data_IF_847705896863
#
_entry.id   IF_847705896863
#
_cell.length_a   1.000
_cell.length_b   1.000
_cell.length_c   1.000
_cell.angle_alpha   90.00
_cell.angle_beta   90.00
_cell.angle_gamma   90.00
#
_symmetry.space_group_name_H-M   'P 1'
#
loop_
_entity.id
_entity.type
_entity.pdbx_description
1 polymer ?
#
# COMPACT_ATOMS: atom_id res chain seq x y z
N UNK A 1 -8.67 -2.49 -10.26
CA UNK A 1 -9.81 -2.17 -9.69
C UNK A 1 -9.95 -2.13 -7.76
N UNK A 2 -10.87 -2.42 -7.26
CA UNK A 2 -11.01 -2.88 -6.02
C UNK A 2 -9.79 -3.86 -5.35
N UNK A 3 -10.82 -5.01 -6.37
CA UNK A 3 -9.83 -6.58 -5.91
C UNK A 3 -8.52 -6.57 -6.43
N UNK A 4 -7.71 -5.77 -7.32
CA UNK A 4 -6.67 -5.65 -7.69
C UNK A 4 -5.83 -4.48 -6.64
N UNK A 5 -5.96 -3.60 -5.90
CA UNK A 5 -5.75 -3.29 -5.01
C UNK A 5 -5.67 -4.14 -3.98
N UNK A 6 -6.46 -4.90 -3.29
CA UNK A 6 -6.48 -5.65 -2.23
C UNK A 6 -5.52 -6.98 -2.42
N UNK A 7 -5.37 -7.79 -3.78
CA UNK A 7 -4.46 -8.54 -3.66
C UNK A 7 -2.68 -8.13 -4.23
N UNK A 8 -2.98 -6.75 -4.58
CA UNK A 8 -1.77 -6.18 -4.32
C UNK A 8 -0.92 -6.15 -3.42
N UNK A 9 -1.55 -5.91 -2.20
CA UNK A 9 -1.25 -4.87 -0.85
C UNK A 9 -0.95 -6.51 -0.52
N UNK A 10 -1.89 -7.97 -0.43
CA UNK A 10 -1.59 -9.09 0.24
C UNK A 10 -0.29 -9.38 -0.21
N UNK A 11 0.12 -10.10 -1.59
CA UNK A 11 1.35 -9.86 -2.42
C UNK A 11 2.45 -9.45 -1.84
N UNK A 12 2.32 -8.41 -2.13
CA UNK A 12 3.43 -7.06 -1.71
C UNK A 12 3.66 -6.64 -0.34
N UNK A 13 2.77 -6.16 0.45
CA UNK A 13 2.98 -5.96 1.62
C UNK A 13 2.77 -7.02 2.69
N UNK A 14 2.26 -7.63 2.82
CA UNK A 14 2.21 -8.68 3.03
C UNK A 14 1.05 -9.23 4.07
N UNK A 15 0.12 -8.22 3.53
CA UNK A 15 -1.36 -8.50 4.60
C UNK A 15 -2.07 -9.64 4.36
N UNK A 16 -2.95 -9.82 5.57
CA UNK A 16 -3.95 -10.59 5.54
C UNK A 16 -5.05 -9.84 4.25
N UNK A 17 -5.96 -10.62 3.74
CA UNK A 17 -7.02 -10.25 3.04
C UNK A 17 -7.57 -9.29 3.47
N UNK A 18 -8.18 -9.62 4.72
CA UNK A 18 -8.80 -8.56 6.15
C UNK A 18 -8.15 -7.29 5.86
N UNK A 19 -7.37 -7.02 6.29
CA UNK A 19 -6.67 -5.58 6.03
C UNK A 19 -6.14 -5.39 4.83
N UNK A 20 -5.83 -5.85 3.63
CA UNK A 20 -5.85 -5.31 2.28
C UNK A 20 -7.39 -4.58 2.10
N UNK A 21 -8.40 -5.28 1.85
CA UNK A 21 -9.51 -5.23 1.87
C UNK A 21 -9.79 -3.47 2.62
N UNK A 22 -9.88 -3.53 4.07
CA UNK A 22 -9.96 -2.66 5.07
C UNK A 22 -9.30 -0.96 4.38
N UNK A 23 -7.80 -1.68 4.18
CA UNK A 23 -6.65 -0.76 3.56
C UNK A 23 -7.17 -0.05 1.75
N UNK A 24 -7.68 -0.87 1.39
CA UNK A 24 -8.72 -0.61 0.13
C UNK A 24 -9.75 0.49 0.18
N UNK A 25 -10.95 0.02 1.21
CA UNK A 25 -11.69 1.03 1.48
C UNK A 25 -11.29 2.01 1.89
N UNK A 26 -9.92 2.37 2.91
CA UNK A 26 -10.19 3.38 3.42
C UNK A 26 -9.47 4.55 2.32
N UNK A 27 -8.35 3.92 1.40
CA UNK A 27 -8.18 4.64 0.88
C UNK A 27 -9.31 5.15 -0.76
N UNK A 28 -9.89 4.63 -1.18
CA UNK A 28 -11.40 4.43 -1.70
C UNK A 28 -12.01 5.65 -1.58
N UNK A 29 -12.07 5.95 0.04
CA UNK A 29 -12.97 6.99 0.79
C UNK A 29 -12.11 8.25 1.09
N UNK A 30 -11.20 8.13 1.59
CA UNK A 30 -10.04 9.63 2.00
C UNK A 30 -9.42 9.32 0.94
N UNK A 31 -9.13 8.75 -0.07
CA UNK A 31 -8.30 9.37 -1.40
C UNK A 31 -6.50 8.42 -0.83
N UNK A 32 -6.20 8.66 0.33
CA UNK A 32 -4.56 8.14 0.68
C UNK A 32 -4.84 7.22 2.11
N UNK A 33 -4.22 6.54 2.05
CA UNK A 33 -3.98 5.83 3.50
C UNK A 33 -2.15 4.99 3.74
N UNK A 34 -1.71 5.30 5.12
CA UNK A 34 -0.43 5.06 5.55
C UNK A 34 -0.41 3.58 5.42
N UNK A 35 -0.51 2.55 4.41
CA UNK A 35 -0.22 1.28 3.71
C UNK A 35 0.74 0.46 5.15
N UNK A 36 1.72 0.51 5.00
CA UNK A 36 2.91 0.33 6.04
C UNK A 36 4.41 1.27 6.70
N UNK A 37 4.66 0.74 7.89
CA UNK A 37 5.70 1.94 8.12
C UNK A 37 7.02 0.87 8.01
N UNK A 38 8.28 1.33 8.45
CA UNK A 38 9.45 0.70 8.18
C UNK A 38 10.67 1.71 7.80
N UNK A 39 11.81 1.17 7.56
CA UNK A 39 13.09 1.95 7.13
C UNK A 39 12.79 2.30 5.57
N UNK A 40 12.89 3.47 4.93
CA UNK A 40 13.27 3.98 3.53
C UNK A 40 13.77 2.79 2.96
N UNK A 41 15.16 1.84 2.95
CA UNK A 41 15.52 0.91 2.30
C UNK A 41 14.31 -0.51 2.33
N UNK A 42 13.62 -0.61 2.97
CA UNK A 42 12.74 -1.55 3.13
C UNK A 42 11.54 -1.40 2.16
N UNK A 43 10.69 -0.15 2.71
CA UNK A 43 9.95 0.76 1.61
C UNK A 43 9.82 0.67 0.45
N UNK A 44 11.13 1.08 -0.03
CA UNK A 44 11.66 1.39 -1.46
C UNK A 44 11.16 0.41 -2.56
N UNK A 45 11.56 -0.80 -2.35
CA UNK A 45 10.90 -1.83 -3.56
C UNK A 45 9.08 -2.29 -3.18
N UNK A 46 9.11 -2.16 -2.30
CA UNK A 46 7.42 -2.43 -2.27
C UNK A 46 6.69 -1.25 -2.84
N UNK A 47 7.50 -0.16 -2.72
CA UNK A 47 6.45 1.04 -3.34
C UNK A 47 6.54 0.91 -4.50
N UNK A 48 7.71 0.36 -5.15
CA UNK A 48 8.07 0.47 -6.51
C UNK A 48 7.41 -0.55 -7.21
N UNK A 49 7.25 -1.76 -6.56
CA UNK A 49 6.91 -3.15 -6.74
C UNK A 49 4.47 -2.67 -7.10
N UNK A 50 4.58 -1.89 -6.29
CA UNK A 50 3.12 -1.73 -6.05
C UNK A 50 2.56 -0.50 -7.60
N UNK A 51 3.94 0.11 -7.62
CA UNK A 51 3.80 1.37 -8.27
C UNK A 51 3.61 0.40 -9.96
N UNK A 52 4.92 -0.38 -10.38
CA UNK A 52 4.67 -1.08 -11.46
C UNK A 52 3.40 -1.94 -11.71
N UNK A 53 2.53 -2.25 -10.77
CA UNK A 53 1.31 -2.98 -11.17
C UNK A 53 0.57 -2.04 -11.11
N UNK A 54 0.83 -0.86 -11.20
CA UNK A 54 0.16 0.22 -11.80
C UNK A 54 -1.28 1.12 -10.69
N UNK A 55 -0.96 0.80 -9.44
CA UNK A 55 -1.59 1.47 -8.10
C UNK A 55 -0.35 2.82 -7.73
N UNK A 56 -1.16 3.95 -7.29
CA UNK A 56 -0.30 5.02 -7.01
C UNK A 56 0.33 4.74 -4.97
N UNK A 57 1.32 4.89 -5.04
CA UNK A 57 2.21 4.84 -4.06
C UNK A 57 3.17 5.95 -3.86
N UNK A 58 3.35 6.27 -2.21
CA UNK A 58 4.38 6.97 -2.14
C UNK A 58 5.26 6.90 -0.94
N UNK A 59 6.25 7.09 -0.86
CA UNK A 59 7.29 7.44 0.65
C UNK A 59 6.84 8.68 1.61
N UNK A 60 6.38 8.67 2.37
CA UNK A 60 6.53 10.19 3.45
C UNK A 60 7.35 9.93 4.17
N UNK A 61 8.44 10.70 4.56
CA UNK A 61 9.32 10.87 5.80
C UNK A 61 8.28 11.74 6.89
N UNK A 62 8.26 10.77 7.81
CA UNK A 62 7.40 11.96 8.76
C UNK A 62 8.62 12.14 9.63
N UNK A 63 8.44 13.92 9.50
CA UNK A 63 9.47 14.53 10.38
C UNK A 63 8.78 15.15 11.48
N UNK A 64 9.39 14.58 12.76
CA UNK A 64 9.30 14.69 14.42
C UNK A 64 9.31 15.96 14.47
#
# INVERSE_FOLDING_TARGET
>A
TFEWVIETLVDICGHSYEQAEQCAYIIHNNGKYAVKNGHYEDLKPLCEAITERGINATIEMLAN
#
